data_IF_768066662008
#
_entry.id   IF_768066662008
#
_cell.length_a   1.000
_cell.length_b   1.000
_cell.length_c   1.000
_cell.angle_alpha   90.00
_cell.angle_beta   90.00
_cell.angle_gamma   90.00
#
_symmetry.space_group_name_H-M   'P 1'
#
loop_
_entity.id
_entity.type
_entity.pdbx_description
1 polymer ?
#
# COMPACT_ATOMS: atom_id res chain seq x y z
N UNK A 1 -5.54 0.50 -13.65
CA UNK A 1 -4.20 1.10 -14.13
C UNK A 1 -3.13 0.39 -12.80
N UNK A 2 -1.64 0.08 -13.53
CA UNK A 2 -0.67 0.63 -12.54
C UNK A 2 -0.33 1.58 -12.31
N UNK A 3 0.34 1.87 -10.97
CA UNK A 3 0.98 2.99 -10.26
C UNK A 3 1.81 3.89 -11.38
N UNK A 4 2.82 3.00 -11.64
CA UNK A 4 3.80 3.64 -12.69
C UNK A 4 3.38 3.93 -13.63
N UNK A 5 2.48 3.64 -14.78
CA UNK A 5 1.57 3.71 -15.57
C UNK A 5 0.79 5.41 -15.43
N UNK A 6 0.11 5.61 -14.36
CA UNK A 6 -0.29 6.40 -14.26
C UNK A 6 0.32 8.27 -13.34
N UNK A 7 1.47 7.70 -13.21
CA UNK A 7 2.70 8.60 -13.16
C UNK A 7 3.29 9.07 -14.37
N UNK A 8 3.51 7.84 -15.28
CA UNK A 8 3.66 8.10 -17.10
C UNK A 8 3.02 9.07 -17.88
N UNK A 9 1.73 8.55 -17.49
CA UNK A 9 0.84 9.22 -18.32
C UNK A 9 0.78 10.64 -17.95
N UNK A 10 0.65 11.26 -16.43
CA UNK A 10 0.30 12.22 -16.57
C UNK A 10 1.30 13.32 -16.95
N UNK A 11 3.47 12.46 -16.66
CA UNK A 11 4.07 13.67 -16.90
C UNK A 11 4.50 13.50 -18.43
N UNK A 12 3.46 12.63 -18.90
CA UNK A 12 3.70 12.85 -20.80
C UNK A 12 2.55 13.96 -21.06
N UNK A 13 1.26 14.07 -20.26
CA UNK A 13 0.32 15.02 -20.40
C UNK A 13 0.64 16.07 -20.16
N UNK A 14 1.38 16.37 -19.05
CA UNK A 14 1.57 17.50 -18.16
C UNK A 14 0.29 18.06 -17.48
N UNK A 15 -0.22 16.51 -17.16
CA UNK A 15 -1.42 17.16 -15.88
C UNK A 15 -0.99 16.57 -14.53
N UNK A 16 -2.09 17.19 -13.47
CA UNK A 16 -1.57 16.64 -12.15
C UNK A 16 -2.15 14.95 -12.26
N UNK A 17 -1.07 14.20 -11.71
CA UNK A 17 -1.60 12.73 -11.36
C UNK A 17 -2.17 12.36 -10.65
N UNK A 18 -3.02 13.08 -9.91
CA UNK A 18 -4.18 12.87 -8.93
C UNK A 18 -5.49 12.76 -9.30
N UNK A 19 -5.59 12.99 -10.68
CA UNK A 19 -6.44 13.11 -11.45
C UNK A 19 -6.80 11.58 -12.40
N UNK A 20 -6.12 11.10 -12.35
CA UNK A 20 -5.14 9.59 -12.96
C UNK A 20 -5.27 8.39 -11.45
N UNK A 21 -5.26 8.75 -10.63
CA UNK A 21 -4.97 8.23 -9.13
C UNK A 21 -6.49 7.13 -8.78
N UNK A 22 -6.60 6.30 -8.74
CA UNK A 22 -7.65 5.31 -8.15
C UNK A 22 -7.45 5.08 -6.42
N UNK A 23 -8.07 4.86 -5.72
CA UNK A 23 -7.91 4.12 -4.21
C UNK A 23 -6.37 3.40 -4.24
N UNK A 24 -6.12 2.52 -4.97
CA UNK A 24 -4.86 1.68 -4.94
C UNK A 24 -3.83 2.63 -5.29
N UNK A 25 -3.83 3.51 -6.47
CA UNK A 25 -2.36 4.19 -7.04
C UNK A 25 -2.30 5.21 -5.88
N UNK A 26 -3.40 5.37 -5.06
CA UNK A 26 -3.21 6.69 -3.99
C UNK A 26 -2.49 5.81 -3.04
N UNK A 27 -3.01 4.86 -2.48
CA UNK A 27 -2.09 4.02 -1.62
C UNK A 27 -0.70 3.73 -1.95
N UNK A 28 -0.69 3.36 -3.23
CA UNK A 28 0.90 3.03 -3.36
C UNK A 28 2.03 4.56 -3.47
N UNK A 29 0.69 5.26 -3.67
CA UNK A 29 1.83 7.06 -4.04
C UNK A 29 2.33 7.50 -2.56
N UNK A 30 1.24 7.20 -1.81
CA UNK A 30 1.62 7.30 -0.18
C UNK A 30 2.91 6.29 0.06
N UNK A 31 3.49 7.09 0.96
CA UNK A 31 4.63 6.21 1.81
C UNK A 31 3.80 4.90 2.14
N UNK A 32 3.07 4.02 1.27
CA UNK A 32 2.59 2.99 2.27
C UNK A 32 3.31 1.97 3.05
N UNK A 33 4.77 1.87 2.85
CA UNK A 33 6.09 1.41 4.02
C UNK A 33 5.38 1.72 5.20
N UNK A 34 5.46 3.08 5.47
CA UNK A 34 4.96 3.73 6.40
C UNK A 34 3.84 3.59 7.20
N UNK A 35 2.78 3.33 5.88
CA UNK A 35 1.20 2.99 6.09
C UNK A 35 0.81 1.80 6.98
N UNK A 36 1.48 0.99 6.03
CA UNK A 36 1.84 -0.59 7.10
C UNK A 36 2.96 -0.55 8.18
N UNK A 37 4.07 -0.03 8.81
CA UNK A 37 4.13 0.06 9.70
C UNK A 37 3.51 0.18 11.03
N UNK A 38 2.79 1.52 10.67
CA UNK A 38 1.61 2.31 11.47
C UNK A 38 0.86 1.38 11.68
N UNK A 39 -0.02 0.35 10.56
CA UNK A 39 -1.20 -0.20 10.58
C UNK A 39 -1.30 -1.48 11.69
N UNK A 40 0.29 -2.23 11.57
CA UNK A 40 0.90 -3.15 12.44
C UNK A 40 1.05 -2.79 13.72
N UNK A 41 1.58 -1.87 13.79
CA UNK A 41 1.89 -1.11 15.15
C UNK A 41 0.70 -1.04 16.04
N UNK A 42 -0.51 -0.03 15.44
CA UNK A 42 -1.98 -0.23 16.12
C UNK A 42 -2.55 -1.34 16.49
N UNK A 43 -2.37 -2.42 15.69
CA UNK A 43 -2.73 -3.58 15.89
C UNK A 43 -1.59 -4.65 16.90
N UNK A 44 -0.98 -4.22 17.51
CA UNK A 44 0.55 -4.22 18.01
C UNK A 44 0.79 -5.58 18.06
N UNK A 45 0.89 -6.21 16.24
CA UNK A 45 1.53 -7.16 15.56
C UNK A 45 3.17 -6.99 15.57
N UNK A 46 3.65 -7.99 15.19
CA UNK A 46 4.62 -8.60 14.17
C UNK A 46 4.71 -8.39 13.29
N UNK A 47 5.78 -8.56 12.57
CA UNK A 47 5.46 -8.76 10.39
C UNK A 47 4.88 -9.78 9.90
N UNK A 48 5.35 -10.85 10.80
CA UNK A 48 5.11 -12.32 10.52
C UNK A 48 3.34 -12.14 10.89
N UNK A 49 2.86 -11.87 11.67
CA UNK A 49 1.26 -12.05 11.69
C UNK A 49 0.84 -11.58 11.46
N UNK A 50 0.83 -10.07 10.77
CA UNK A 50 0.46 -9.24 10.35
C UNK A 50 0.16 -9.99 8.69
N UNK A 51 1.56 -10.46 8.04
CA UNK A 51 1.85 -11.31 7.23
C UNK A 51 0.77 -12.10 6.65
N UNK A 52 0.39 -12.95 8.12
CA UNK A 52 -0.52 -14.59 7.59
C UNK A 52 -1.62 -13.77 8.23
N UNK A 53 -2.27 -12.53 8.59
CA UNK A 53 -3.49 -12.12 8.77
C UNK A 53 -3.86 -11.52 7.24
N UNK A 54 -3.26 -11.09 6.66
CA UNK A 54 -3.57 -10.58 5.04
C UNK A 54 -3.10 -11.91 4.06
N UNK A 55 -2.95 -12.68 4.56
CA UNK A 55 -2.23 -14.29 3.41
C UNK A 55 -1.30 -14.21 2.81
N UNK A 56 0.17 -13.50 3.01
CA UNK A 56 1.43 -12.95 2.23
C UNK A 56 2.43 -13.80 3.49
N UNK A 57 3.26 -13.95 2.44
CA UNK A 57 4.58 -14.48 2.96
C UNK A 57 5.51 -13.43 4.12
N UNK A 58 5.87 -14.03 5.21
CA UNK A 58 6.44 -12.93 5.84
C UNK A 58 7.31 -11.96 5.18
N UNK A 59 8.27 -12.91 4.40
CA UNK A 59 9.44 -11.78 3.57
C UNK A 59 8.81 -10.67 3.01
N UNK A 60 7.25 -10.87 2.15
CA UNK A 60 6.71 -10.05 1.28
C UNK A 60 6.49 -8.85 1.99
N UNK A 61 5.73 -9.24 3.14
CA UNK A 61 5.58 -7.97 4.50
C UNK A 61 6.70 -6.99 4.25
N UNK A 62 7.66 -7.53 4.94
CA UNK A 62 9.17 -7.06 5.46
C UNK A 62 9.73 -6.61 4.08
N UNK A 63 9.55 -6.68 3.07
CA UNK A 63 10.01 -6.08 1.99
C UNK A 63 9.42 -4.87 1.68
N UNK A 64 7.88 -4.72 2.05
CA UNK A 64 7.07 -3.62 2.12
C UNK A 64 7.14 -2.54 3.00
N UNK A 65 7.58 -3.24 4.50
CA UNK A 65 7.93 -2.39 5.36
C UNK A 65 9.30 -1.35 4.89
N UNK A 66 10.20 -2.16 4.20
CA UNK A 66 11.43 -1.73 3.43
C UNK A 66 11.23 -1.16 2.71
N UNK A 67 10.11 -0.87 2.07
CA UNK A 67 10.49 0.14 0.60
C UNK A 67 10.68 -0.59 -0.27
N UNK A 68 11.16 -1.68 -0.18
CA UNK A 68 12.11 -2.52 -1.89
C UNK A 68 11.06 -3.13 -2.55
N UNK A 69 9.65 -3.52 -2.01
CA UNK A 69 8.76 -4.01 -2.97
C UNK A 69 7.33 -3.18 -2.46
N UNK A 70 6.67 -3.11 -3.19
CA UNK A 70 4.93 -2.45 -3.24
C UNK A 70 3.98 -3.97 -3.21
N UNK A 71 2.58 -3.02 -2.48
CA UNK A 71 1.81 -4.62 -2.29
C UNK A 71 1.16 -4.27 -3.90
N UNK A 72 0.91 -5.26 -4.21
CA UNK A 72 -0.06 -5.61 -6.13
C UNK A 72 -1.53 -5.31 -5.34
N UNK A 73 -2.04 -4.87 -6.10
CA UNK A 73 -3.54 -4.96 -6.18
C UNK A 73 -4.22 -5.27 -5.95
N UNK A 74 -3.83 -7.38 -5.36
CA UNK A 74 -4.78 -7.90 -5.30
C UNK A 74 -4.42 -8.11 -3.84
N UNK A 75 -3.20 -8.29 -3.12
CA UNK A 75 -2.92 -7.64 -1.84
C UNK A 75 -3.51 -6.67 -1.19
N UNK A 76 -3.43 -5.46 -2.01
CA UNK A 76 -4.44 -3.82 -1.52
C UNK A 76 -5.80 -4.41 -0.82
N UNK A 77 -6.68 -5.07 -1.37
CA UNK A 77 -7.93 -5.82 -0.87
C UNK A 77 -7.80 -6.65 0.61
N UNK A 78 -7.00 -7.00 0.48
CA UNK A 78 -6.25 -7.57 1.83
C UNK A 78 -6.30 -6.71 3.09
N UNK A 79 -5.59 -5.52 2.78
CA UNK A 79 -4.92 -4.45 3.47
C UNK A 79 -6.02 -3.44 4.08
N UNK A 80 -6.61 -3.01 2.76
CA UNK A 80 -7.65 -2.24 2.63
C UNK A 80 -8.86 -1.77 4.16
N UNK A 81 -9.28 -3.20 4.17
CA UNK A 81 -10.08 -3.82 5.32
C UNK A 81 -9.72 -3.07 6.97
N UNK A 82 -8.07 -3.71 6.77
CA UNK A 82 -7.41 -3.39 8.06
C UNK A 82 -7.44 -2.03 8.25
N UNK A 83 -7.10 -1.31 7.17
CA UNK A 83 -6.84 -0.01 7.78
C UNK A 83 -7.93 0.82 7.54
N UNK A 84 -9.18 0.43 7.27
CA UNK A 84 -10.69 1.42 7.41
C UNK A 84 -10.63 0.97 9.44
N UNK A 85 -10.70 -0.50 9.81
CA UNK A 85 -11.00 -0.63 10.44
C UNK A 85 -9.89 -0.04 11.95
N UNK A 86 -8.69 0.15 11.28
CA UNK A 86 -7.63 0.58 12.28
C UNK A 86 -7.66 2.51 12.05
N UNK A 87 -8.50 3.12 11.54
CA UNK A 87 -8.93 4.33 11.27
C UNK A 87 -7.87 5.33 10.66
N UNK A 88 -7.05 4.52 9.70
CA UNK A 88 -5.97 5.04 9.48
C UNK A 88 -5.96 5.38 7.71
N UNK A 89 -5.88 6.88 7.10
CA UNK A 89 -5.97 7.56 6.00
C UNK A 89 -5.15 7.86 5.10
N UNK A 90 -5.01 7.88 3.92
CA UNK A 90 -3.99 7.95 3.07
C UNK A 90 -3.77 9.36 2.37
#
# INVERSE_FOLDING_TARGET
>A
MKYKTAVSIAEVLKIDRTLLLDDYTTFVDYPCNKLLQELRQKLNLNQSEIAAMIGVAPNSYSAWENASRTPRRQEYKNILPLLQKANITL
#
